data_IF_638555394829
#
_entry.id   IF_638555394829
#
_cell.length_a   1.000
_cell.length_b   1.000
_cell.length_c   1.000
_cell.angle_alpha   90.00
_cell.angle_beta   90.00
_cell.angle_gamma   90.00
#
_symmetry.space_group_name_H-M   'P 1'
#
loop_
_entity.id
_entity.type
_entity.pdbx_description
1 polymer ?
#
# COMPACT_ATOMS: atom_id res chain seq x y z
N UNK A 1 -7.34 -10.05 -26.85
CA UNK A 1 -7.97 -9.39 -26.62
C UNK A 1 -9.40 -9.43 -28.05
N UNK A 2 -9.15 -9.79 -29.42
CA UNK A 2 -9.79 -10.07 -30.36
C UNK A 2 -10.64 -11.42 -29.73
N UNK A 3 -9.48 -12.42 -30.10
CA UNK A 3 -9.69 -14.03 -29.63
C UNK A 3 -10.99 -14.02 -28.74
N UNK A 4 -10.69 -13.68 -27.71
CA UNK A 4 -11.68 -13.11 -26.42
C UNK A 4 -13.47 -13.21 -26.88
N UNK A 5 -13.27 -11.84 -27.45
CA UNK A 5 -14.50 -11.55 -28.50
C UNK A 5 -15.00 -12.07 -29.41
N UNK A 6 -14.03 -12.85 -29.78
CA UNK A 6 -14.74 -13.92 -31.07
C UNK A 6 -15.02 -14.88 -30.72
N UNK A 7 -14.32 -15.67 -29.47
CA UNK A 7 -15.13 -16.80 -29.35
C UNK A 7 -16.59 -16.16 -28.01
N UNK A 8 -17.20 -15.23 -27.44
CA UNK A 8 -18.13 -14.64 -27.08
C UNK A 8 -19.30 -14.55 -27.68
N UNK A 9 -18.94 -14.10 -29.19
CA UNK A 9 -19.92 -13.81 -29.98
C UNK A 9 -20.23 -15.20 -30.56
N UNK A 10 -19.19 -16.24 -30.82
CA UNK A 10 -19.71 -17.95 -31.10
C UNK A 10 -20.25 -18.58 -29.87
N UNK A 11 -20.09 -18.22 -28.73
CA UNK A 11 -20.75 -18.70 -28.03
C UNK A 11 -22.04 -18.07 -27.38
N UNK A 12 -22.57 -17.18 -27.81
CA UNK A 12 -23.65 -16.23 -27.45
C UNK A 12 -24.24 -15.77 -28.65
N UNK A 13 -23.52 -15.33 -29.47
CA UNK A 13 -24.66 -14.67 -30.58
C UNK A 13 -23.82 -13.36 -30.06
N UNK A 14 -23.79 -13.03 -29.09
CA UNK A 14 -23.88 -11.36 -29.02
C UNK A 14 -22.41 -10.75 -28.80
N UNK A 15 -22.04 -9.66 -29.78
CA UNK A 15 -20.96 -8.85 -29.82
C UNK A 15 -21.09 -7.87 -29.09
N UNK A 16 -20.46 -8.10 -27.43
CA UNK A 16 -20.27 -7.54 -26.37
C UNK A 16 -19.14 -6.13 -26.17
N UNK A 17 -19.39 -5.37 -25.31
CA UNK A 17 -18.24 -4.03 -25.23
C UNK A 17 -18.07 -4.39 -23.66
N UNK A 18 -16.77 -4.70 -22.81
CA UNK A 18 -16.72 -5.49 -21.55
C UNK A 18 -16.71 -4.32 -20.38
N UNK A 19 -16.97 -3.36 -20.91
CA UNK A 19 -17.56 -2.00 -19.86
C UNK A 19 -18.70 -1.65 -20.11
N UNK A 20 -19.82 -2.27 -21.08
CA UNK A 20 -20.85 -2.25 -21.17
C UNK A 20 -22.08 -2.90 -20.69
N UNK A 21 -22.59 -2.84 -19.32
CA UNK A 21 -23.41 -3.70 -18.37
C UNK A 21 -24.43 -4.44 -19.24
N UNK A 22 -25.15 -3.69 -20.21
CA UNK A 22 -26.79 -4.09 -20.74
C UNK A 22 -25.77 -5.00 -22.26
N UNK A 23 -24.96 -4.73 -22.85
CA UNK A 23 -24.38 -5.73 -23.84
C UNK A 23 -23.72 -7.03 -23.60
N UNK A 24 -23.38 -6.78 -22.01
CA UNK A 24 -22.81 -8.14 -21.19
C UNK A 24 -24.15 -8.66 -20.87
N UNK A 25 -24.99 -8.18 -20.13
CA UNK A 25 -26.37 -8.57 -19.61
C UNK A 25 -27.12 -9.60 -21.13
N UNK A 26 -27.32 -8.91 -22.28
CA UNK A 26 -27.47 -10.09 -23.31
C UNK A 26 -26.79 -11.02 -23.51
N UNK A 27 -25.54 -11.16 -23.28
CA UNK A 27 -24.90 -12.59 -23.23
C UNK A 27 -24.75 -13.44 -22.50
N UNK A 28 -25.12 -12.88 -21.17
CA UNK A 28 -25.68 -13.38 -20.23
C UNK A 28 -27.54 -14.51 -20.37
N UNK A 29 -27.96 -13.60 -20.35
CA UNK A 29 -29.59 -13.70 -21.48
C UNK A 29 -29.86 -14.86 -22.06
N UNK A 30 -28.55 -14.74 -23.22
CA UNK A 30 -28.73 -15.64 -24.42
C UNK A 30 -28.14 -16.99 -23.76
N UNK A 31 -27.31 -16.70 -22.94
CA UNK A 31 -26.92 -18.22 -22.06
C UNK A 31 -28.15 -19.02 -20.78
N UNK A 32 -28.45 -18.05 -20.89
CA UNK A 32 -29.80 -18.31 -19.71
C UNK A 32 -29.12 -18.09 -17.99
N UNK A 33 -28.11 -17.02 -17.77
CA UNK A 33 -27.12 -17.19 -16.81
C UNK A 33 -27.86 -16.16 -16.08
N UNK A 34 -28.12 -16.48 -14.81
CA UNK A 34 -28.62 -14.87 -13.69
C UNK A 34 -27.21 -14.01 -13.35
N UNK A 35 -28.11 -12.85 -13.35
CA UNK A 35 -27.09 -12.16 -12.91
C UNK A 35 -27.85 -10.88 -11.77
N UNK A 36 -27.12 -10.20 -11.33
CA UNK A 36 -27.56 -9.04 -10.27
C UNK A 36 -28.14 -8.28 -11.15
N UNK A 37 -29.29 -6.76 -10.45
CA UNK A 37 -29.66 -5.85 -10.81
C UNK A 37 -29.42 -5.07 -10.04
N UNK A 38 -29.12 -3.96 -10.38
CA UNK A 38 -28.98 -2.08 -9.01
C UNK A 38 -30.34 -1.88 -8.55
N UNK A 39 -30.29 -1.74 -7.57
CA UNK A 39 -31.84 -1.54 -6.91
C UNK A 39 -32.56 -0.66 -7.20
N UNK A 40 -31.96 0.67 -7.63
CA UNK A 40 -32.59 1.56 -7.87
C UNK A 40 -33.16 2.10 -9.42
N UNK A 41 -32.29 1.06 -10.38
CA UNK A 41 -32.45 1.49 -12.05
C UNK A 41 -32.51 0.43 -12.29
N UNK A 42 -32.76 -0.97 -11.97
CA UNK A 42 -33.29 -2.27 -12.60
C UNK A 42 -31.82 -2.68 -13.40
N UNK A 43 -30.88 -1.61 -13.58
CA UNK A 43 -30.26 -1.95 -14.88
C UNK A 43 -29.15 -3.29 -14.42
N UNK A 44 -28.23 -3.93 -15.18
CA UNK A 44 -27.56 -5.39 -15.12
C UNK A 44 -26.23 -4.67 -14.30
N UNK A 45 -26.10 -5.49 -13.17
CA UNK A 45 -24.98 -5.07 -12.22
C UNK A 45 -23.88 -6.02 -12.67
N UNK A 46 -22.75 -5.92 -12.90
CA UNK A 46 -21.24 -6.77 -13.64
C UNK A 46 -20.01 -5.91 -12.74
N UNK A 47 -20.18 -5.57 -11.20
CA UNK A 47 -18.77 -5.04 -10.82
C UNK A 47 -17.88 -6.56 -10.64
N UNK A 48 -16.80 -6.14 -9.94
CA UNK A 48 -15.87 -6.90 -10.50
C UNK A 48 -15.62 -8.18 -9.11
N UNK A 49 -16.20 -7.95 -8.10
CA UNK A 49 -17.16 -9.18 -7.28
C UNK A 49 -17.97 -10.72 -7.43
N UNK A 50 -18.92 -9.51 -8.18
CA UNK A 50 -19.73 -10.46 -8.97
C UNK A 50 -19.10 -11.56 -9.87
N UNK A 51 -18.45 -10.81 -10.97
CA UNK A 51 -17.76 -11.47 -11.94
C UNK A 51 -16.81 -12.76 -11.38
N UNK A 52 -15.43 -12.07 -10.59
CA UNK A 52 -14.80 -13.12 -10.05
C UNK A 52 -15.31 -13.98 -9.28
N UNK A 53 -16.41 -13.93 -8.61
CA UNK A 53 -17.37 -15.22 -8.04
C UNK A 53 -17.87 -15.82 -8.50
N UNK A 54 -18.39 -15.24 -10.24
CA UNK A 54 -19.74 -16.20 -10.71
C UNK A 54 -18.68 -17.31 -11.65
N UNK A 55 -19.11 -18.33 -11.33
CA UNK A 55 -18.77 -19.92 -11.92
C UNK A 55 -18.63 -20.01 -13.53
N UNK A 56 -19.45 -19.21 -14.12
CA UNK A 56 -19.74 -19.50 -15.66
C UNK A 56 -18.08 -18.75 -16.93
N UNK A 57 -18.17 -19.58 -17.64
CA UNK A 57 -17.16 -19.41 -18.57
C UNK A 57 -17.35 -18.00 -19.26
N UNK A 58 -18.61 -17.53 -19.42
CA UNK A 58 -18.56 -16.22 -19.65
C UNK A 58 -18.02 -15.45 -18.43
N UNK A 59 -18.48 -15.19 -17.46
CA UNK A 59 -17.95 -14.62 -16.49
C UNK A 59 -16.04 -14.51 -16.78
N UNK A 60 -15.71 -15.31 -16.79
CA UNK A 60 -14.06 -15.58 -16.08
C UNK A 60 -13.42 -14.69 -18.03
N UNK A 61 -14.44 -14.83 -19.15
CA UNK A 61 -13.68 -14.02 -20.35
C UNK A 61 -14.36 -12.65 -20.44
N UNK A 62 -15.31 -12.28 -19.72
CA UNK A 62 -15.09 -10.96 -19.48
C UNK A 62 -14.17 -10.41 -18.29
N UNK A 63 -13.76 -10.92 -17.07
CA UNK A 63 -12.93 -10.71 -16.54
C UNK A 63 -11.62 -10.27 -17.02
N UNK A 64 -10.88 -11.93 -17.95
CA UNK A 64 -10.01 -11.14 -18.91
C UNK A 64 -10.15 -10.53 -19.75
N UNK A 65 -11.34 -10.31 -20.48
CA UNK A 65 -11.18 -9.01 -21.57
C UNK A 65 -10.77 -8.11 -20.79
N UNK A 66 -11.56 -7.87 -19.27
CA UNK A 66 -11.36 -6.00 -18.83
C UNK A 66 -9.99 -6.25 -18.47
N UNK A 67 -9.13 -7.33 -18.09
CA UNK A 67 -7.89 -7.15 -17.81
C UNK A 67 -6.90 -6.64 -18.55
N UNK A 68 -7.16 -7.22 -19.82
CA UNK A 68 -6.41 -7.24 -21.21
C UNK A 68 -6.50 -5.89 -21.70
N UNK A 69 -8.14 -5.61 -21.53
CA UNK A 69 -7.98 -3.93 -22.40
C UNK A 69 -7.85 -3.12 -20.92
N UNK A 70 -7.79 -3.35 -19.96
CA UNK A 70 -6.89 -2.58 -19.20
C UNK A 70 -5.28 -2.73 -19.38
N UNK A 71 -4.46 -3.47 -19.41
CA UNK A 71 -3.02 -3.78 -19.77
C UNK A 71 -3.04 -3.15 -20.89
N UNK A 72 -3.85 -3.25 -22.08
CA UNK A 72 -3.21 -2.36 -23.28
C UNK A 72 -4.02 -0.79 -23.11
N UNK A 73 -4.80 -0.63 -22.84
CA UNK A 73 -5.11 0.93 -22.67
C UNK A 73 -4.59 1.75 -21.72
N UNK A 74 -4.48 1.22 -20.20
CA UNK A 74 -3.84 1.84 -18.94
C UNK A 74 -2.30 1.87 -19.45
N UNK A 75 -1.78 0.73 -19.61
CA UNK A 75 -0.03 0.49 -19.28
C UNK A 75 0.69 0.69 -20.95
N UNK A 76 0.67 -0.09 -21.78
CA UNK A 76 0.74 -0.17 -23.28
C UNK A 76 0.43 1.28 -23.83
N UNK A 77 -0.43 1.84 -24.16
CA UNK A 77 -0.63 2.89 -24.60
C UNK A 77 0.09 4.00 -24.02
N UNK A 78 -0.12 4.21 -22.70
CA UNK A 78 0.36 4.75 -21.92
C UNK A 78 1.82 4.91 -22.02
N UNK A 79 2.55 4.04 -22.17
CA UNK A 79 4.05 3.30 -22.11
C UNK A 79 4.84 4.06 -23.49
N UNK A 80 4.01 3.76 -24.78
CA UNK A 80 3.53 4.15 -25.87
C UNK A 80 3.80 5.86 -25.90
N UNK A 81 2.85 6.41 -25.57
CA UNK A 81 2.56 8.27 -25.51
C UNK A 81 3.44 8.35 -24.68
N UNK A 82 4.27 8.26 -23.45
CA UNK A 82 5.30 8.99 -23.03
C UNK A 82 6.33 9.01 -23.42
N UNK A 83 6.89 7.28 -23.93
CA UNK A 83 8.44 7.07 -24.50
C UNK A 83 8.96 8.29 -25.44
N UNK A 84 10.15 8.85 -24.92
CA UNK A 84 10.81 9.83 -26.08
C UNK A 84 12.42 8.78 -25.97
N UNK A 85 12.69 8.91 -27.30
CA UNK A 85 14.47 8.63 -27.42
C UNK A 85 14.35 7.01 -26.65
N UNK A 86 13.70 5.79 -26.53
CA UNK A 86 13.56 4.84 -26.18
C UNK A 86 13.50 5.08 -24.67
N UNK A 87 13.01 6.38 -23.49
CA UNK A 87 13.02 6.09 -22.14
C UNK A 87 11.86 7.08 -22.25
N UNK A 88 11.39 6.44 -20.92
CA UNK A 88 10.35 6.97 -20.25
C UNK A 88 10.81 8.18 -19.04
N UNK A 89 9.48 9.26 -18.99
CA UNK A 89 9.61 10.30 -17.99
C UNK A 89 8.77 10.47 -17.39
N UNK A 90 8.52 10.21 -16.00
CA UNK A 90 7.32 10.61 -15.02
C UNK A 90 7.51 11.94 -14.56
N UNK A 91 6.57 12.60 -13.95
CA UNK A 91 6.79 13.63 -13.41
C UNK A 91 6.59 12.54 -11.86
N UNK A 92 7.61 13.24 -11.26
CA UNK A 92 7.74 13.48 -9.52
C UNK A 92 7.42 13.98 -8.79
N UNK A 93 6.53 13.86 -7.77
CA UNK A 93 6.01 14.71 -6.80
C UNK A 93 6.91 14.40 -5.45
N UNK A 94 7.99 14.73 -5.24
CA UNK A 94 8.58 14.47 -3.85
C UNK A 94 7.80 15.13 -2.44
N UNK A 95 7.42 16.65 -3.09
CA UNK A 95 6.51 16.32 -1.70
C UNK A 95 4.98 17.18 -1.99
N UNK A 96 4.38 17.32 -1.17
CA UNK A 96 2.72 17.35 -1.94
C UNK A 96 2.48 19.06 -1.75
N UNK A 97 1.63 19.12 -3.30
CA UNK A 97 1.38 20.51 -3.34
C UNK A 97 0.39 20.52 -4.13
N UNK A 98 -0.21 21.64 -4.81
CA UNK A 98 -1.71 21.80 -5.59
C UNK A 98 -1.81 20.84 -6.55
N UNK A 99 -0.53 20.35 -7.53
CA UNK A 99 -0.03 19.13 -8.55
C UNK A 99 -0.51 18.01 -8.27
N UNK A 100 -0.03 17.78 -7.24
CA UNK A 100 -0.26 15.89 -6.49
C UNK A 100 0.51 16.45 -5.02
N UNK A 101 1.11 14.86 -4.89
CA UNK A 101 2.06 14.29 -3.60
C UNK A 101 1.38 13.58 -2.47
N UNK A 102 1.90 13.14 -1.77
CA UNK A 102 0.86 12.27 -0.72
C UNK A 102 1.73 13.02 0.76
N UNK A 103 0.53 12.69 1.82
CA UNK A 103 0.44 13.24 2.91
C UNK A 103 1.30 12.59 3.64
N UNK A 104 2.05 11.51 3.66
CA UNK A 104 2.52 10.80 4.15
C UNK A 104 4.29 11.07 3.99
N UNK A 105 4.44 11.87 2.83
CA UNK A 105 5.72 12.49 2.23
C UNK A 105 6.08 11.08 1.06
N UNK A 106 5.90 10.41 0.61
CA UNK A 106 6.01 8.88 -0.40
C UNK A 106 6.20 9.38 -1.42
N UNK A 107 7.22 9.56 -2.42
CA UNK A 107 7.00 10.02 -3.72
C UNK A 107 5.50 9.45 -4.16
N UNK A 108 5.26 10.47 -5.33
CA UNK A 108 4.34 9.86 -6.12
C UNK A 108 4.14 10.17 -7.59
N UNK A 109 4.07 9.61 -8.38
CA UNK A 109 4.45 9.33 -10.16
C UNK A 109 3.12 10.19 -11.06
N UNK A 110 3.20 11.12 -11.85
CA UNK A 110 2.06 10.89 -12.48
C UNK A 110 2.40 11.42 -14.34
N UNK A 111 1.80 11.21 -15.27
CA UNK A 111 2.73 11.15 -16.73
C UNK A 111 3.78 10.73 -16.77
N UNK A 112 4.07 9.19 -16.87
CA UNK A 112 2.54 8.57 -16.29
C UNK A 112 3.06 7.86 -14.63
N UNK A 113 1.77 7.34 -14.24
CA UNK A 113 2.08 6.86 -13.27
C UNK A 113 2.97 5.39 -12.68
N UNK A 114 4.33 5.24 -12.72
CA UNK A 114 5.24 4.39 -13.05
C UNK A 114 5.12 3.40 -12.13
N UNK A 115 4.42 4.14 -10.79
CA UNK A 115 4.67 3.18 -9.18
C UNK A 115 2.68 2.33 -9.26
N UNK A 116 2.04 2.49 -10.09
CA UNK A 116 1.38 1.62 -10.72
C UNK A 116 1.40 0.53 -11.62
N UNK A 117 2.55 0.15 -12.40
CA UNK A 117 2.26 -0.87 -13.23
C UNK A 117 2.36 -2.05 -12.44
N UNK A 118 1.36 -3.11 -13.21
CA UNK A 118 0.49 -4.27 -12.20
C UNK A 118 1.73 -5.00 -12.00
N UNK A 119 1.75 -5.91 -10.82
CA UNK A 119 2.50 -6.83 -9.76
C UNK A 119 1.42 -7.67 -9.85
N UNK A 120 0.09 -8.38 -9.77
CA UNK A 120 -1.00 -8.99 -9.18
C UNK A 120 -0.86 -10.21 -9.94
N UNK A 121 -1.27 -9.29 -11.42
CA UNK A 121 -1.18 -10.75 -12.58
C UNK A 121 -0.27 -11.51 -12.88
N UNK A 122 0.34 -11.99 -13.05
CA UNK A 122 1.93 -12.43 -13.43
C UNK A 122 1.81 -12.71 -15.06
N UNK A 123 0.84 -12.74 -15.75
CA UNK A 123 0.96 -13.04 -17.49
C UNK A 123 0.66 -11.38 -17.71
N UNK A 124 0.27 -10.85 -16.95
CA UNK A 124 0.15 -8.98 -17.73
C UNK A 124 1.17 -8.62 -16.63
N UNK A 125 1.62 -8.52 -15.60
CA UNK A 125 2.78 -8.24 -15.04
C UNK A 125 3.83 -8.09 -15.79
N UNK A 126 4.54 -9.78 -16.37
CA UNK A 126 5.21 -9.90 -16.57
C UNK A 126 5.44 -9.51 -17.67
N UNK A 127 3.98 -9.65 -19.12
CA UNK A 127 4.45 -8.91 -20.44
C UNK A 127 4.84 -6.83 -20.34
N UNK A 128 4.23 -6.12 -19.21
CA UNK A 128 4.30 -5.07 -18.77
C UNK A 128 5.64 -4.28 -18.27
N UNK A 129 5.71 -5.01 -17.16
CA UNK A 129 7.61 -5.41 -17.07
C UNK A 129 8.60 -5.03 -17.35
N UNK A 130 8.53 -6.34 -18.80
CA UNK A 130 9.71 -6.68 -19.54
C UNK A 130 9.85 -5.55 -20.35
N UNK A 131 9.26 -4.90 -20.80
CA UNK A 131 9.34 -3.37 -21.83
C UNK A 131 10.21 -2.36 -20.60
N UNK A 132 10.44 -2.95 -19.54
CA UNK A 132 11.75 -1.57 -18.58
C UNK A 132 12.96 -2.86 -19.10
N UNK A 133 13.87 -2.04 -19.72
CA UNK A 133 15.28 -2.50 -19.76
C UNK A 133 16.07 -1.86 -19.12
N UNK A 134 17.32 -2.63 -18.19
CA UNK A 134 18.56 -1.55 -17.77
C UNK A 134 19.36 -1.20 -19.10
N UNK A 135 20.40 -0.49 -18.65
CA UNK A 135 21.48 0.00 -19.18
C UNK A 135 22.53 -1.25 -20.17
N UNK A 136 22.56 -1.03 -21.44
CA UNK A 136 23.06 -2.15 -22.64
C UNK A 136 24.54 -3.33 -21.63
N UNK A 137 24.11 -4.05 -21.67
CA UNK A 137 25.31 -4.45 -20.60
C UNK A 137 25.31 -4.80 -19.38
N UNK A 138 24.04 -4.47 -19.07
CA UNK A 138 23.61 -4.44 -17.31
C UNK A 138 22.33 -5.38 -16.97
N UNK A 139 22.55 -5.78 -16.02
CA UNK A 139 21.03 -6.33 -15.18
C UNK A 139 19.94 -5.79 -14.48
N UNK A 140 18.80 -5.84 -14.47
CA UNK A 140 18.25 -4.61 -14.04
C UNK A 140 17.97 -5.41 -12.64
N UNK A 141 18.49 -4.38 -11.48
CA UNK A 141 18.65 -4.92 -10.23
C UNK A 141 17.10 -4.20 -9.22
N UNK A 142 16.04 -4.77 -8.87
CA UNK A 142 15.14 -4.39 -7.65
C UNK A 142 15.45 -4.77 -6.41
N UNK A 143 15.96 -3.52 -5.95
CA UNK A 143 16.54 -3.62 -3.88
C UNK A 143 15.04 -3.20 -2.97
N UNK A 144 14.36 -4.58 -2.60
CA UNK A 144 13.06 -3.71 -2.05
C UNK A 144 13.87 -4.01 -0.10
N UNK A 145 12.78 -3.07 0.66
CA UNK A 145 13.22 -2.69 2.06
C UNK A 145 12.63 -3.70 2.38
N UNK A 146 13.04 -5.18 3.33
CA UNK A 146 12.33 -6.48 3.91
C UNK A 146 11.45 -5.88 5.24
N UNK A 147 10.26 -6.11 5.10
CA UNK A 147 9.17 -5.44 5.86
C UNK A 147 9.67 -4.10 6.38
N UNK A 148 9.75 -3.23 6.21
CA UNK A 148 10.07 -2.01 6.23
C UNK A 148 9.44 -1.28 7.67
N UNK A 149 8.06 -0.97 7.39
CA UNK A 149 6.94 -0.62 8.36
C UNK A 149 6.69 -1.40 9.24
N UNK A 150 6.76 -2.50 9.53
CA UNK A 150 7.47 -3.43 10.76
C UNK A 150 8.78 -2.89 11.50
N UNK A 151 9.87 -2.95 10.90
CA UNK A 151 10.85 -2.85 11.51
C UNK A 151 10.98 -1.23 12.17
N UNK A 152 10.09 -0.07 10.98
CA UNK A 152 10.51 1.02 11.89
C UNK A 152 9.26 1.49 12.81
N UNK A 153 8.10 0.68 13.05
CA UNK A 153 7.43 0.41 14.02
C UNK A 153 7.61 -0.62 15.44
N UNK A 154 8.69 -1.52 15.53
CA UNK A 154 10.01 -1.97 16.57
C UNK A 154 10.30 -0.62 16.47
N UNK A 155 11.59 -0.15 15.98
CA UNK A 155 11.92 0.94 16.28
C UNK A 155 11.35 1.91 17.47
N UNK A 156 9.97 2.29 17.03
CA UNK A 156 9.67 3.26 17.75
C UNK A 156 8.99 2.74 19.22
N UNK A 157 8.14 1.48 18.94
CA UNK A 157 7.61 0.42 19.90
C UNK A 157 8.89 0.70 21.18
N UNK A 158 10.41 -0.08 20.78
CA UNK A 158 11.34 -0.34 21.65
C UNK A 158 12.13 1.49 21.96
N UNK A 159 11.62 2.29 21.45
CA UNK A 159 12.63 3.51 21.74
C UNK A 159 11.08 4.48 22.87
N UNK A 160 10.48 3.81 23.21
CA UNK A 160 9.13 4.68 24.23
C UNK A 160 9.55 3.61 25.45
N UNK A 161 8.87 4.29 26.37
CA UNK A 161 8.70 4.09 27.98
C UNK A 161 7.84 4.51 28.32
N UNK A 162 7.02 3.59 29.21
CA UNK A 162 6.12 3.91 30.27
C UNK A 162 6.58 3.98 31.58
N UNK A 163 5.95 4.61 32.48
CA UNK A 163 7.12 4.34 34.00
C UNK A 163 8.40 4.37 34.18
N UNK A 164 9.05 4.33 32.88
CA UNK A 164 10.50 3.76 33.08
C UNK A 164 10.50 2.51 32.29
N UNK A 165 9.75 1.49 31.79
CA UNK A 165 9.97 0.53 30.85
C UNK A 165 8.89 0.70 29.89
N UNK A 166 9.84 -0.78 29.17
CA UNK A 166 9.93 -1.04 28.04
C UNK A 166 8.08 -1.19 27.98
N UNK A 167 7.76 -0.92 26.27
CA UNK A 167 6.63 -1.58 26.30
C UNK A 167 6.21 -2.97 26.04
N UNK A 168 5.33 -3.63 26.68
CA UNK A 168 5.22 -4.88 26.95
C UNK A 168 5.28 -5.58 25.88
N UNK A 169 6.20 -6.79 25.62
CA UNK A 169 6.58 -7.72 24.59
C UNK A 169 7.10 -7.23 23.31
N UNK A 170 7.82 -5.73 23.44
CA UNK A 170 8.61 -5.22 22.38
C UNK A 170 9.61 -5.66 22.53
N UNK A 171 10.51 -6.54 23.01
CA UNK A 171 11.91 -5.87 23.23
C UNK A 171 12.23 -8.03 22.58
N UNK A 172 11.28 -8.96 22.94
CA UNK A 172 11.16 -10.07 22.43
C UNK A 172 11.01 -9.84 20.55
N UNK A 173 10.19 -9.14 20.19
CA UNK A 173 10.14 -8.67 18.59
C UNK A 173 11.94 -8.03 18.24
N UNK A 174 12.14 -7.05 19.32
CA UNK A 174 13.69 -6.28 18.53
C UNK A 174 14.58 -7.76 18.45
N UNK A 175 14.79 -8.39 19.19
CA UNK A 175 15.22 -9.54 19.75
C UNK A 175 15.71 -10.73 18.27
N UNK A 176 13.82 -10.93 17.96
CA UNK A 176 14.00 -11.81 17.02
C UNK A 176 14.15 -11.09 15.75
N UNK A 177 14.11 -9.84 15.27
CA UNK A 177 14.71 -9.48 14.28
C UNK A 177 15.87 -8.73 13.54
N UNK A 178 17.00 -9.42 14.93
CA UNK A 178 18.26 -9.30 14.84
C UNK A 178 18.91 -10.73 14.01
N UNK A 179 17.80 -11.48 13.60
CA UNK A 179 17.73 -12.73 12.92
C UNK A 179 17.72 -12.11 11.59
N UNK A 180 17.70 -11.67 10.39
CA UNK A 180 17.80 -11.22 9.10
C UNK A 180 15.89 -12.24 8.41
N UNK A 181 16.35 -13.01 8.88
CA UNK A 181 15.67 -14.41 8.38
C UNK A 181 13.84 -14.05 9.08
N UNK A 182 14.06 -13.19 9.72
CA UNK A 182 12.63 -13.12 11.01
C UNK A 182 10.93 -12.41 9.88
N UNK A 183 10.25 -13.22 10.27
CA UNK A 183 8.52 -12.80 9.81
C UNK A 183 8.19 -12.42 10.79
N UNK A 184 7.91 -11.03 10.67
CA UNK A 184 7.20 -10.07 11.50
C UNK A 184 5.67 -10.41 11.88
N UNK A 185 5.32 -10.74 10.37
CA UNK A 185 4.09 -11.22 10.58
C UNK A 185 3.68 -12.67 11.23
N UNK A 186 4.38 -13.31 11.52
CA UNK A 186 4.38 -14.85 12.69
C UNK A 186 4.94 -14.67 13.18
N UNK A 187 6.02 -14.06 13.89
CA UNK A 187 6.31 -13.40 15.13
C UNK A 187 5.08 -13.08 15.59
N UNK A 188 4.28 -12.14 15.49
CA UNK A 188 2.95 -11.61 15.75
C UNK A 188 2.11 -12.62 16.00
N UNK A 189 1.64 -13.65 15.08
CA UNK A 189 0.87 -14.39 14.79
C UNK A 189 1.56 -15.58 16.07
N UNK A 190 2.47 -16.19 15.93
CA UNK A 190 2.61 -16.71 17.55
C UNK A 190 2.18 -16.40 19.05
N UNK A 191 2.44 -15.04 19.36
CA UNK A 191 2.73 -14.05 20.21
C UNK A 191 0.91 -14.01 20.45
N UNK A 192 0.06 -13.79 19.67
CA UNK A 192 -1.32 -13.82 19.51
C UNK A 192 -1.77 -15.27 19.44
N UNK A 193 -1.04 -16.08 19.26
CA UNK A 193 -1.96 -17.42 18.92
C UNK A 193 -3.05 -17.83 17.50
N UNK A 194 -2.85 -17.02 17.01
CA UNK A 194 -3.59 -16.83 15.55
C UNK A 194 -2.66 -17.05 14.59
N UNK A 195 -3.40 -17.36 12.98
CA UNK A 195 -2.89 -17.97 11.59
C UNK A 195 -1.89 -16.43 11.28
N UNK A 196 -1.11 -16.83 10.32
CA UNK A 196 -0.06 -15.73 9.93
C UNK A 196 -0.59 -14.56 9.24
N UNK A 197 -1.95 -15.27 8.15
CA UNK A 197 -2.45 -14.27 7.25
C UNK A 197 -3.64 -13.55 8.16
N UNK A 198 -4.11 -14.34 9.11
CA UNK A 198 -4.71 -13.22 10.41
C UNK A 198 -4.20 -12.39 10.69
N UNK A 199 -2.74 -12.45 11.08
CA UNK A 199 -1.93 -11.43 11.84
C UNK A 199 -1.35 -10.65 10.89
N UNK A 200 -1.23 -10.72 9.81
CA UNK A 200 -0.75 -10.13 8.53
C UNK A 200 -1.96 -8.77 8.49
N UNK A 201 -2.94 -9.42 7.97
CA UNK A 201 -4.41 -8.35 8.48
C UNK A 201 -4.35 -7.63 9.64
N UNK A 202 -4.25 -8.17 10.59
CA UNK A 202 -4.35 -7.40 11.72
C UNK A 202 -3.78 -6.11 11.82
N UNK A 203 -2.33 -6.84 12.08
CA UNK A 203 -1.12 -5.74 11.86
C UNK A 203 -0.88 -4.80 10.85
N UNK A 204 -1.35 -4.79 9.38
CA UNK A 204 -1.70 -3.94 8.73
C UNK A 204 -2.74 -3.03 8.76
N UNK A 205 -3.79 -3.48 9.45
CA UNK A 205 -5.36 -2.75 9.70
C UNK A 205 -5.08 -1.83 10.30
N UNK A 206 -4.29 -2.52 11.93
CA UNK A 206 -4.11 -1.54 13.12
C UNK A 206 -3.35 -0.31 12.82
N UNK A 207 -2.27 -0.43 11.67
CA UNK A 207 -1.48 0.44 11.38
C UNK A 207 -2.19 1.55 10.41
N UNK A 208 -3.47 1.54 10.33
CA UNK A 208 -4.40 2.10 9.18
C UNK A 208 -5.28 2.83 9.85
N UNK A 209 -5.49 2.72 11.58
CA UNK A 209 -6.51 2.77 12.34
C UNK A 209 -8.42 2.04 11.86
N UNK A 210 -7.93 0.86 11.90
CA UNK A 210 -8.78 -0.42 11.39
C UNK A 210 -9.68 -0.93 12.90
N UNK A 211 -10.83 -0.34 12.73
CA UNK A 211 -12.11 -0.88 13.72
C UNK A 211 -12.65 -2.05 13.79
N UNK A 212 -13.29 -2.86 14.57
CA UNK A 212 -13.24 -4.50 14.77
C UNK A 212 -14.79 -4.05 13.45
N UNK A 213 -15.33 -3.72 13.00
CA UNK A 213 -16.65 -3.56 11.71
C UNK A 213 -15.37 -3.73 10.18
N UNK A 214 -14.54 -3.32 10.07
CA UNK A 214 -13.92 -3.38 9.29
C UNK A 214 -12.85 -5.03 9.37
N UNK A 215 -12.61 -5.59 10.24
CA UNK A 215 -11.90 -6.53 10.51
C UNK A 215 -12.72 -7.79 10.17
N UNK A 216 -14.22 -7.44 10.55
CA UNK A 216 -14.89 -8.36 10.22
C UNK A 216 -15.17 -8.53 9.09
N UNK A 217 -15.33 -7.99 8.01
CA UNK A 217 -15.01 -7.44 6.81
C UNK A 217 -14.16 -8.15 5.91
N UNK A 218 -13.02 -7.81 6.53
CA UNK A 218 -11.72 -7.85 5.40
C UNK A 218 -11.49 -10.00 5.92
N UNK A 219 -12.14 -10.08 6.89
CA UNK A 219 -11.55 -11.73 7.36
C UNK A 219 -12.71 -12.22 6.87
N UNK A 220 -13.92 -11.94 6.67
CA UNK A 220 -15.26 -12.37 6.36
C UNK A 220 -15.74 -13.34 7.42
N UNK A 221 -15.90 -12.47 8.60
CA UNK A 221 -16.39 -13.11 10.17
C UNK A 221 -17.12 -12.33 10.64
N UNK A 222 -17.86 -13.18 11.64
CA UNK A 222 -19.10 -12.07 12.36
C UNK A 222 -18.50 -11.10 13.00
N UNK A 223 -19.38 -10.37 13.66
CA UNK A 223 -18.71 -8.60 14.39
C UNK A 223 -18.43 -9.68 15.45
N UNK A 224 -19.05 -10.56 16.60
CA UNK A 224 -18.54 -11.04 17.79
C UNK A 224 -17.30 -11.46 17.96
N UNK A 225 -17.59 -12.72 16.90
CA UNK A 225 -15.96 -13.21 16.25
C UNK A 225 -14.25 -11.98 16.24
N UNK A 226 -14.97 -11.13 15.39
CA UNK A 226 -14.17 -10.39 14.82
C UNK A 226 -13.37 -9.56 16.69
N UNK A 227 -14.80 -9.08 17.69
CA UNK A 227 -13.93 -8.47 18.58
C UNK A 227 -13.47 -9.45 19.48
N UNK A 228 -13.91 -10.62 19.24
CA UNK A 228 -13.04 -11.45 20.69
C UNK A 228 -11.63 -11.45 19.94
N UNK A 229 -11.06 -11.52 18.37
CA UNK A 229 -10.03 -11.79 17.71
C UNK A 229 -9.19 -10.43 18.03
N UNK A 230 -10.05 -9.30 17.99
CA UNK A 230 -9.26 -7.76 18.50
C UNK A 230 -8.84 -8.04 19.45
N UNK A 231 -9.66 -8.08 20.49
CA UNK A 231 -9.33 -8.21 21.92
C UNK A 231 -8.11 -9.29 22.28
N UNK A 232 -8.14 -10.69 21.74
CA UNK A 232 -6.99 -11.88 21.98
C UNK A 232 -5.82 -11.00 21.43
N UNK A 233 -5.39 -10.53 19.84
CA UNK A 233 -4.52 -9.58 19.86
C UNK A 233 -3.73 -8.52 20.79
N UNK A 234 -4.95 -7.91 21.23
CA UNK A 234 -4.42 -6.63 22.16
C UNK A 234 -3.97 -7.32 23.15
N UNK A 235 -4.73 -8.32 23.85
CA UNK A 235 -3.97 -8.58 24.95
C UNK A 235 -2.90 -9.37 25.03
N UNK A 236 -2.09 -9.96 23.92
CA UNK A 236 -0.89 -10.66 23.93
C UNK A 236 -0.19 -10.11 23.20
N UNK A 237 -0.20 -8.89 22.40
CA UNK A 237 0.42 -8.01 21.50
C UNK A 237 0.20 -6.93 22.06
N UNK A 238 0.16 -5.85 23.52
CA UNK A 238 -0.30 -4.85 23.60
C UNK A 238 0.76 -3.32 23.71
N UNK A 239 1.30 -4.11 23.15
CA UNK A 239 2.92 -2.64 22.89
C UNK A 239 1.99 -2.10 21.36
N UNK A 240 1.71 -2.72 20.84
CA UNK A 240 0.69 -2.54 19.35
C UNK A 240 -0.53 -1.31 19.61
N UNK A 241 -0.99 -1.91 20.61
CA UNK A 241 -1.96 -0.73 21.01
C UNK A 241 -1.46 0.59 21.87
N UNK A 242 -0.74 0.08 22.98
CA UNK A 242 0.43 1.39 23.73
C UNK A 242 0.81 2.50 22.91
N UNK A 243 1.41 2.01 21.45
CA UNK A 243 2.15 2.65 20.59
C UNK A 243 1.08 3.86 19.51
N UNK A 244 0.00 2.79 19.35
CA UNK A 244 -1.30 3.61 18.64
C UNK A 244 -1.37 4.63 19.70
N UNK A 245 -2.10 4.62 20.95
CA UNK A 245 -2.70 5.51 22.18
C UNK A 245 -1.54 6.49 22.16
N UNK A 246 -0.04 5.81 22.15
CA UNK A 246 1.02 7.27 22.45
C UNK A 246 0.91 8.00 20.99
N UNK A 247 1.03 7.77 20.50
CA UNK A 247 0.95 8.42 18.84
C UNK A 247 -0.19 9.70 18.95
N UNK A 248 -1.34 9.05 19.00
CA UNK A 248 -2.93 9.23 19.11
C UNK A 248 -2.58 10.73 19.96
N UNK A 249 -2.51 9.96 21.36
CA UNK A 249 -2.34 11.41 22.46
C UNK A 249 -1.48 12.17 22.12
N UNK A 250 -0.10 12.34 21.59
CA UNK A 250 0.82 13.00 20.97
C UNK A 250 -0.07 14.34 20.11
N UNK A 251 -0.47 13.42 18.71
CA UNK A 251 -1.25 14.09 18.00
C UNK A 251 -1.99 14.67 18.02
N UNK A 252 -2.87 15.03 19.08
CA UNK A 252 -3.85 15.66 19.92
C UNK A 252 -3.37 16.40 21.13
N UNK A 253 -2.88 16.38 21.76
CA UNK A 253 -2.32 17.29 22.40
C UNK A 253 -1.18 18.25 21.79
N UNK A 254 -0.27 17.77 20.63
CA UNK A 254 0.55 19.07 20.20
C UNK A 254 0.09 19.24 19.04
N UNK A 255 -1.04 18.71 18.31
CA UNK A 255 -0.86 18.54 16.51
C UNK A 255 -0.35 18.14 15.72
N UNK A 256 0.61 17.46 15.81
CA UNK A 256 1.93 17.28 15.17
C UNK A 256 2.54 15.55 15.96
N UNK A 257 3.13 14.96 15.02
CA UNK A 257 4.10 13.95 15.60
C UNK A 257 5.21 13.90 14.63
N UNK A 258 6.75 13.58 14.58
CA UNK A 258 7.80 13.48 14.38
C UNK A 258 8.44 12.37 13.21
N UNK A 259 8.35 11.80 12.22
CA UNK A 259 8.75 11.05 11.58
C UNK A 259 10.61 10.77 12.40
N UNK A 260 11.15 9.42 11.84
CA UNK A 260 12.43 9.65 12.02
C UNK A 260 13.43 10.28 11.77
N UNK A 261 13.03 11.26 10.71
CA UNK A 261 14.42 11.80 10.56
C UNK A 261 13.73 13.36 10.57
N UNK A 262 12.92 13.70 11.87
CA UNK A 262 12.09 14.48 12.88
C UNK A 262 11.38 15.33 11.36
N UNK A 263 11.08 15.20 10.46
CA UNK A 263 9.77 15.70 9.93
C UNK A 263 8.58 16.24 10.51
N UNK A 264 7.51 16.79 10.55
CA UNK A 264 6.80 17.34 11.36
C UNK A 264 4.99 16.55 10.11
N UNK A 265 4.18 15.63 10.60
CA UNK A 265 2.97 15.67 10.63
C UNK A 265 2.07 15.87 11.00
N UNK A 266 1.54 17.14 10.50
CA UNK A 266 0.78 17.99 11.11
C UNK A 266 -0.97 17.56 11.02
N UNK A 267 -1.81 17.94 12.68
CA UNK A 267 -3.00 17.79 12.33
C UNK A 267 -3.69 19.12 12.31
N UNK A 268 -3.60 19.65 12.37
CA UNK A 268 -4.32 21.36 12.16
C UNK A 268 -5.67 21.47 11.35
N UNK A 269 -6.27 20.50 11.07
CA UNK A 269 -7.84 20.41 10.74
C UNK A 269 -8.67 20.22 12.13
N UNK A 270 -9.83 19.94 12.43
CA UNK A 270 -10.86 20.12 13.07
C UNK A 270 -12.15 19.78 12.73
N UNK A 271 -12.92 18.65 13.60
CA UNK A 271 -13.84 18.55 13.73
C UNK A 271 -14.88 18.74 14.81
N UNK A 272 -16.35 18.19 14.96
CA UNK A 272 -17.24 18.14 16.58
C UNK A 272 -16.73 17.09 17.11
N UNK A 273 -16.27 17.41 18.52
CA UNK A 273 -16.28 15.99 19.40
C UNK A 273 -17.22 15.14 19.03
N UNK A 274 -18.89 15.65 18.93
CA UNK A 274 -19.94 14.85 18.84
C UNK A 274 -19.39 13.41 17.93
N UNK A 275 -20.47 12.45 17.68
CA UNK A 275 -20.02 11.48 16.56
C UNK A 275 -21.40 12.08 15.42
N UNK A 276 -20.74 11.26 14.56
CA UNK A 276 -20.68 11.82 12.91
C UNK A 276 -19.49 11.65 11.50
N UNK A 277 -20.19 11.71 10.40
CA UNK A 277 -19.18 12.17 9.75
C UNK A 277 -19.24 13.74 8.75
N UNK A 278 -18.01 14.60 9.52
CA UNK A 278 -18.24 16.03 9.05
C UNK A 278 -16.98 16.65 8.25
N UNK A 279 -16.94 17.59 7.81
CA UNK A 279 -15.66 18.13 7.04
C UNK A 279 -14.63 18.56 7.72
N UNK A 280 -13.44 18.33 7.62
CA UNK A 280 -12.59 18.74 8.67
C UNK A 280 -12.27 19.78 8.17
N UNK A 281 -11.71 21.08 8.99
CA UNK A 281 -11.87 22.43 8.67
C UNK A 281 -10.69 23.20 9.41
N UNK A 282 -10.23 23.85 8.92
CA UNK A 282 -9.02 24.92 9.77
C UNK A 282 -9.86 25.14 10.94
N UNK A 283 -8.83 25.55 12.03
CA UNK A 283 -9.28 25.90 13.55
C UNK A 283 -10.49 26.87 13.56
N UNK A 284 -10.02 28.12 13.09
CA UNK A 284 -10.87 29.44 13.11
C UNK A 284 -12.94 28.84 12.01
N UNK A 285 -12.28 28.75 11.15
CA UNK A 285 -13.67 27.65 10.34
C UNK A 285 -14.43 26.73 11.40
N UNK A 286 -13.22 25.86 11.59
CA UNK A 286 -14.48 24.63 12.59
C UNK A 286 -15.33 25.76 13.77
N UNK A 287 -14.62 26.39 14.25
CA UNK A 287 -15.03 27.03 15.65
C UNK A 287 -16.47 27.90 15.49
N UNK A 288 -16.11 28.40 13.78
CA UNK A 288 -17.44 29.23 12.66
C UNK A 288 -18.79 28.60 13.09
N UNK A 289 -18.33 27.20 12.31
CA UNK A 289 -19.51 26.02 11.50
C UNK A 289 -19.84 25.20 13.33
N UNK A 290 -18.88 24.77 13.71
CA UNK A 290 -19.23 23.84 14.92
C UNK A 290 -19.42 24.14 16.41
N UNK A 291 -18.94 25.58 16.86
CA UNK A 291 -18.56 26.40 17.91
C UNK A 291 -17.59 26.54 18.33
N UNK A 292 -17.75 27.68 19.69
CA UNK A 292 -16.66 27.96 20.19
C UNK A 292 -16.15 27.57 21.60
N UNK A 293 -17.24 26.41 21.63
CA UNK A 293 -17.28 26.22 23.38
C UNK A 293 -15.85 24.98 23.45
N UNK A 294 -15.95 25.08 24.97
CA UNK A 294 -14.94 24.41 25.44
C UNK A 294 -15.38 22.87 24.93
N UNK A 295 -14.07 22.07 24.40
CA UNK A 295 -14.16 20.28 23.85
C UNK A 295 -15.53 20.72 22.73
N UNK A 296 -15.84 21.61 21.95
CA UNK A 296 -17.25 21.57 21.24
C UNK A 296 -16.24 20.93 20.00
N UNK A 297 -15.01 20.87 19.51
CA UNK A 297 -14.15 20.52 18.41
C UNK A 297 -12.96 19.79 19.21
N UNK A 298 -12.64 18.74 17.93
CA UNK A 298 -11.22 18.38 18.29
C UNK A 298 -10.46 18.23 17.20
N UNK A 299 -9.37 17.71 17.21
CA UNK A 299 -8.25 17.42 15.81
C UNK A 299 -8.93 16.61 15.29
N UNK A 300 -8.71 17.04 13.68
CA UNK A 300 -9.29 15.41 12.91
C UNK A 300 -8.37 14.53 12.53
N UNK A 301 -8.74 13.45 12.40
CA UNK A 301 -8.01 11.95 11.25
C UNK A 301 -6.19 11.77 12.60
N UNK A 302 -6.76 12.08 13.93
CA UNK A 302 -5.54 11.52 15.17
C UNK A 302 -5.70 10.52 15.54
N UNK A 303 -6.17 9.41 15.10
CA UNK A 303 -6.52 8.22 15.16
C UNK A 303 -5.33 7.66 13.45
N UNK A 304 -5.14 8.41 13.13
CA UNK A 304 -3.94 7.73 11.59
C UNK A 304 -2.66 8.14 12.27
N UNK A 305 -2.35 9.01 13.28
CA UNK A 305 -1.43 9.40 13.72
C UNK A 305 0.18 7.91 13.90
N UNK A 306 -0.49 7.08 14.32
CA UNK A 306 0.41 5.85 13.84
C UNK A 306 1.14 5.71 12.79
N UNK A 307 -0.24 5.26 11.85
CA UNK A 307 0.19 5.10 10.23
C UNK A 307 0.86 6.77 9.84
N UNK A 308 0.94 7.42 9.80
CA UNK A 308 1.68 8.88 9.51
C UNK A 308 3.01 8.98 9.80
N UNK A 309 3.16 8.29 11.02
CA UNK A 309 4.26 7.94 11.82
C UNK A 309 5.32 7.18 10.78
N UNK A 310 4.63 6.06 11.09
CA UNK A 310 5.51 5.15 10.21
C UNK A 310 5.41 4.97 8.88
N UNK A 311 4.17 5.57 7.97
CA UNK A 311 4.83 5.54 6.79
C UNK A 311 5.34 6.93 6.41
N UNK A 312 5.26 7.70 6.82
CA UNK A 312 6.29 8.86 6.95
C UNK A 312 7.94 8.95 6.93
N UNK A 313 7.85 7.83 8.37
CA UNK A 313 9.26 7.15 8.57
C UNK A 313 10.47 6.43 7.83
N UNK A 314 9.16 6.04 6.73
CA UNK A 314 9.61 4.60 5.62
C UNK A 314 9.38 5.61 4.95
N UNK A 315 8.86 6.63 4.09
CA UNK A 315 9.12 7.40 3.17
C UNK A 315 10.54 8.60 3.13
N UNK A 316 11.19 8.65 4.48
CA UNK A 316 12.38 9.22 5.15
C UNK A 316 13.18 8.53 4.94
N UNK A 317 13.38 7.10 5.00
CA UNK A 317 14.21 6.06 5.26
C UNK A 317 14.70 5.96 4.06
N UNK A 318 13.81 5.91 2.73
CA UNK A 318 13.80 5.30 1.60
C UNK A 318 14.58 6.80 0.58
N UNK A 319 13.84 7.75 0.95
CA UNK A 319 14.47 9.43 0.78
C UNK A 319 16.29 9.55 0.85
N UNK A 320 16.25 9.00 1.88
CA UNK A 320 17.60 8.91 2.41
C UNK A 320 18.81 8.17 2.04
N UNK A 321 18.28 7.14 1.48
CA UNK A 321 19.20 5.78 0.89
C UNK A 321 19.33 6.76 -0.71
N UNK A 322 18.27 7.51 -1.14
CA UNK A 322 18.05 7.95 -2.80
C UNK A 322 19.06 9.06 -2.65
N UNK A 323 19.53 9.54 -1.40
CA UNK A 323 19.86 11.30 -0.97
C UNK A 323 21.74 10.19 -0.98
N UNK A 324 21.71 9.42 -0.31
CA UNK A 324 23.19 8.59 0.15
C UNK A 324 23.96 7.50 -1.14
N UNK A 325 22.45 7.08 -2.14
CA UNK A 325 23.17 6.23 -3.08
C UNK A 325 23.68 7.28 -4.39
N UNK A 326 22.96 8.84 -4.45
CA UNK A 326 23.19 9.65 -5.54
C UNK A 326 25.00 9.74 -5.37
N UNK A 327 24.87 10.33 -4.04
CA UNK A 327 26.23 10.70 -3.72
C UNK A 327 27.35 9.89 -4.19
N UNK A 328 27.07 8.91 -4.41
CA UNK A 328 28.30 7.45 -4.83
C UNK A 328 27.91 7.38 -5.69
N UNK A 329 26.88 8.01 -6.99
CA UNK A 329 27.24 8.40 -8.35
C UNK A 329 26.12 6.99 -8.62
N UNK A 330 25.35 6.38 -8.30
CA UNK A 330 24.27 5.31 -8.37
C UNK A 330 22.85 5.97 -7.90
N UNK A 331 22.35 6.11 -8.83
CA UNK A 331 21.28 6.88 -9.89
C UNK A 331 19.92 5.46 -9.83
N UNK A 332 18.79 5.70 -9.25
CA UNK A 332 17.60 4.81 -9.04
C UNK A 332 17.41 4.90 -10.57
N UNK A 333 16.54 4.04 -11.36
CA UNK A 333 15.84 3.93 -12.68
C UNK A 333 14.37 4.46 -12.55
N UNK A 334 13.73 3.38 -10.98
CA UNK A 334 12.59 3.66 -10.50
C UNK A 334 12.70 3.76 -8.96
N UNK A 335 11.32 4.43 -8.71
CA UNK A 335 11.32 3.73 -6.92
C UNK A 335 9.92 4.02 -7.20
N UNK A 336 9.63 2.76 -6.26
CA UNK A 336 8.53 2.19 -6.10
C UNK A 336 8.01 2.03 -4.54
N UNK A 337 7.75 2.30 -3.69
CA UNK A 337 7.05 2.50 -2.29
C UNK A 337 8.36 2.21 -1.48
N UNK A 338 8.97 1.29 -1.30
CA UNK A 338 9.85 0.82 -0.47
C UNK A 338 10.92 -0.07 -1.15
N UNK A 339 11.05 -0.07 -2.43
CA UNK A 339 11.64 -0.30 -3.45
C UNK A 339 12.87 0.72 -4.23
N UNK A 340 13.77 0.21 -4.80
CA UNK A 340 14.50 0.82 -5.43
C UNK A 340 15.27 -0.05 -6.66
N UNK A 341 14.97 0.46 -8.24
CA UNK A 341 15.12 -0.05 -9.23
C UNK A 341 16.54 0.60 -9.94
N UNK A 342 17.54 -1.01 -10.29
CA UNK A 342 18.74 0.23 -10.44
C UNK A 342 18.68 -0.40 -11.98
N UNK A 343 20.29 0.35 -12.81
CA UNK A 343 20.88 -0.93 -13.71
C UNK A 343 21.94 -1.00 -13.10
N UNK A 344 22.39 -2.43 -13.07
CA UNK A 344 23.42 -2.90 -12.25
C UNK A 344 24.42 -3.64 -13.02
N UNK A 345 25.85 -2.81 -13.17
CA UNK A 345 26.40 -3.22 -13.81
C UNK A 345 27.98 -4.36 -13.43
N UNK A 346 27.64 -4.32 -12.02
CA UNK A 346 28.79 -5.14 -11.46
C UNK A 346 27.87 -5.71 -9.86
N UNK A 347 28.65 -7.08 -9.48
CA UNK A 347 27.98 -7.22 -8.31
C UNK A 347 28.84 -6.51 -7.01
N UNK A 348 29.72 -5.78 -7.49
CA UNK A 348 30.48 -4.43 -6.91
C UNK A 348 29.17 -3.30 -5.61
N UNK A 349 28.87 -3.40 -7.13
CA UNK A 349 27.74 -1.72 -7.27
C UNK A 349 26.38 -2.60 -6.06
N UNK A 350 25.89 -4.18 -6.80
CA UNK A 350 25.12 -4.51 -5.97
C UNK A 350 25.30 -4.44 -4.52
N UNK A 351 26.39 -5.08 -4.00
CA UNK A 351 26.69 -4.42 -2.52
C UNK A 351 26.91 -3.48 -1.68
N UNK A 352 27.11 -2.58 -2.61
CA UNK A 352 27.79 -0.74 -2.11
C UNK A 352 25.61 -0.56 -2.02
N UNK A 353 24.64 -0.98 -2.89
CA UNK A 353 23.89 -0.24 -2.98
C UNK A 353 22.64 -1.05 -1.72
N UNK A 354 23.19 -2.44 -1.38
CA UNK A 354 22.55 -2.76 -0.72
C UNK A 354 22.72 -2.31 1.23
N UNK A 355 24.20 -2.30 1.03
CA UNK A 355 25.19 -1.81 2.31
C UNK A 355 24.70 -0.26 2.67
N UNK A 356 24.44 0.92 1.38
CA UNK A 356 23.98 2.43 1.87
C UNK A 356 22.52 1.99 2.16
N UNK A 357 21.64 1.10 1.59
CA UNK A 357 20.29 0.66 1.82
C UNK A 357 19.99 0.76 3.20
N UNK A 358 20.60 -0.22 3.90
CA UNK A 358 20.48 -0.80 5.28
C UNK A 358 21.07 0.21 6.13
N UNK A 359 22.09 0.68 6.03
CA UNK A 359 22.73 1.74 6.98
C UNK A 359 22.40 3.40 6.55
N UNK A 360 21.28 3.70 5.83
CA UNK A 360 20.48 5.01 5.54
C UNK A 360 20.27 5.82 6.64
N UNK A 361 19.59 4.87 7.28
CA UNK A 361 19.33 5.32 9.08
C UNK A 361 19.06 4.21 9.81
N UNK A 362 19.64 4.48 10.67
CA UNK A 362 19.90 4.06 12.09
C UNK A 362 18.76 3.55 12.81
N UNK A 363 18.17 2.49 12.64
CA UNK A 363 17.39 1.80 13.93
C UNK A 363 18.05 0.50 14.41
N UNK A 364 17.25 0.53 15.57
CA UNK A 364 17.14 -0.28 17.09
C UNK A 364 17.06 -1.85 16.64
N UNK A 365 16.39 -1.95 15.29
CA UNK A 365 16.36 -3.10 15.04
C UNK A 365 17.18 -3.30 13.50
N UNK A 366 18.00 -4.05 12.76
CA UNK A 366 18.73 -3.94 11.59
C UNK A 366 17.30 -3.80 10.09
N UNK A 367 17.45 -2.91 9.53
CA UNK A 367 16.93 -2.86 8.02
C UNK A 367 17.81 -4.23 7.15
N UNK A 368 16.77 -4.42 6.20
CA UNK A 368 17.41 -5.40 5.19
C UNK A 368 16.94 -5.15 4.25
N UNK A 369 17.42 -5.54 2.80
CA UNK A 369 16.71 -5.75 1.89
C UNK A 369 17.40 -6.65 1.16
N UNK A 370 16.12 -6.76 -0.06
CA UNK A 370 16.45 -7.90 -0.83
C UNK A 370 16.27 -7.46 -1.92
N UNK A 371 17.12 -8.44 -2.27
CA UNK A 371 17.17 -8.28 -4.20
C UNK A 371 16.90 -9.39 -5.29
N UNK A 372 16.54 -8.55 -6.19
CA UNK A 372 15.92 -9.52 -7.41
C UNK A 372 17.31 -8.97 -8.57
N UNK A 373 17.77 -10.11 -9.39
CA UNK A 373 17.95 -9.54 -10.58
C UNK A 373 17.49 -10.48 -11.92
N UNK A 374 17.31 -9.11 -12.99
CA UNK A 374 17.08 -9.60 -13.84
C UNK A 374 17.48 -9.01 -15.49
N UNK A 375 17.04 -10.08 -16.61
CA UNK A 375 17.42 -8.97 -17.82
C UNK A 375 16.65 -8.25 -18.16
N UNK A 376 15.47 -7.71 -17.29
CA UNK A 376 14.61 -6.67 -17.64
C UNK A 376 14.14 -6.97 -16.30
N UNK A 377 12.67 -6.00 -15.91
CA UNK A 377 12.01 -5.74 -14.65
C UNK A 377 11.21 -6.85 -14.65
N UNK A 378 10.42 -7.51 -15.66
CA UNK A 378 9.69 -8.42 -15.23
C UNK A 378 10.40 -9.68 -14.79
N UNK A 379 11.45 -10.05 -14.90
CA UNK A 379 12.18 -10.91 -14.94
C UNK A 379 13.19 -10.88 -13.13
N UNK A 380 13.03 -9.14 -12.79
CA UNK A 380 13.42 -8.94 -11.66
C UNK A 380 12.19 -8.78 -10.51
N UNK A 381 11.60 -9.81 -10.91
CA UNK A 381 10.53 -10.06 -9.66
C UNK A 381 9.97 -11.13 -8.83
N UNK A 382 10.24 -11.49 -7.54
CA UNK A 382 9.94 -12.90 -6.77
C UNK A 382 8.45 -13.31 -7.03
#
# INVERSE_FOLDING_TARGET
>A
EKKILDYIIKDTGVAIDPFNARAIGRAFDAKKIPYERTEKSGQPKFDKDFLSNHRSDLAKKVVQLREINKARTTFIETIKKHSYKGRIHASINQLRNDMGGTVSGRISMRNPNLQQMPARNPEVSNIIRSLFLPEEGEKWGAFDYSQQEPRIMTHFASSVKVDGKNLYGVMDVVEAFQDPKTDFHQQIADMAEIDRKTAKTINLGLSYGMGIKKLSGELSMELSDAKQLFNKYHSRVPFVKQLIDIATNRAEKYGFIRTIMGRKCRFNLYVPTEWGVFKPLPREAAELEYGTGFNQIKRAGTFRALNRLIQGSAADQTKKSMVDLASEGLLPLIQIHDELDFSVGSEKDQKKIIEIMENSVNLKVPSKVDVALGDNWGEAND
#
